data_IF_568588692242
#
_entry.id   IF_568588692242
#
_cell.length_a   1.000
_cell.length_b   1.000
_cell.length_c   1.000
_cell.angle_alpha   90.00
_cell.angle_beta   90.00
_cell.angle_gamma   90.00
#
_symmetry.space_group_name_H-M   'P 1'
#
loop_
_entity.id
_entity.type
_entity.pdbx_description
1 polymer ?
#
# COMPACT_ATOMS: atom_id res chain seq x y z
N UNK A 1 5.47 23.38 2.71
CA UNK A 1 4.09 23.31 2.64
C UNK A 1 3.67 21.85 3.16
N UNK A 2 2.67 21.71 4.29
CA UNK A 2 2.30 20.44 4.81
C UNK A 2 1.65 20.07 3.57
N UNK A 3 1.82 18.32 3.62
CA UNK A 3 1.22 17.67 2.39
C UNK A 3 0.31 16.67 2.90
N UNK A 4 -0.98 16.77 2.37
CA UNK A 4 -1.96 15.88 2.54
C UNK A 4 -1.83 14.37 3.39
N UNK A 5 -2.20 14.14 4.25
CA UNK A 5 -1.96 12.64 4.61
C UNK A 5 -2.89 11.82 3.70
N UNK A 6 -2.84 11.00 2.89
CA UNK A 6 -4.13 9.91 2.43
C UNK A 6 -3.30 8.61 2.69
N UNK A 7 -4.80 7.41 2.70
CA UNK A 7 -4.48 6.05 2.20
C UNK A 7 -4.67 5.87 0.82
N UNK A 8 -3.57 4.86 0.57
CA UNK A 8 -3.89 3.87 -0.70
C UNK A 8 -3.79 2.89 -0.51
N UNK A 9 -5.37 2.63 -0.71
CA UNK A 9 -6.09 0.91 -0.28
C UNK A 9 -6.04 0.29 -1.54
N UNK A 10 -5.29 -0.76 -1.36
CA UNK A 10 -5.17 -1.68 -3.15
C UNK A 10 -5.69 -3.20 -2.56
N UNK A 11 -6.72 -3.40 -3.14
CA UNK A 11 -7.57 -4.20 -3.31
C UNK A 11 -8.75 -4.66 -3.61
N UNK A 12 -8.67 -5.83 -4.93
CA UNK A 12 -9.14 -5.80 -5.88
C UNK A 12 -11.10 -6.02 -5.54
N UNK A 13 -11.72 -6.10 -4.84
CA UNK A 13 -12.90 -6.47 -4.61
C UNK A 13 -13.64 -5.15 -3.38
N UNK A 14 -13.06 -5.22 -2.50
CA UNK A 14 -13.31 -5.26 -0.83
C UNK A 14 -13.20 -3.56 -0.96
N UNK A 15 -14.17 -2.61 0.01
CA UNK A 15 -13.91 -1.43 -0.01
C UNK A 15 -13.61 -1.12 1.86
N UNK A 16 -12.98 -0.09 1.44
CA UNK A 16 -11.98 0.20 2.77
C UNK A 16 -13.33 0.31 4.02
N UNK A 17 -12.95 0.18 5.15
CA UNK A 17 -13.53 0.03 6.37
C UNK A 17 -13.03 1.00 8.07
N UNK A 18 -13.65 1.71 8.47
CA UNK A 18 -13.01 1.99 9.68
C UNK A 18 -12.03 2.70 9.84
N UNK A 19 -10.95 3.51 8.17
CA UNK A 19 -9.87 4.27 8.62
C UNK A 19 -10.25 5.96 8.77
N UNK A 20 -10.98 5.61 9.75
CA UNK A 20 -11.11 7.46 10.46
C UNK A 20 -9.97 8.28 10.40
N UNK A 21 -8.60 7.42 10.57
CA UNK A 21 -7.57 8.66 10.95
C UNK A 21 -6.86 8.90 9.51
N UNK A 22 -7.85 9.01 8.20
CA UNK A 22 -7.48 9.09 6.69
C UNK A 22 -8.69 10.00 6.21
N UNK A 23 -8.34 11.59 6.21
CA UNK A 23 -9.55 12.24 5.35
C UNK A 23 -10.14 11.98 3.86
N UNK A 24 -9.00 11.41 3.65
CA UNK A 24 -8.98 11.03 1.72
C UNK A 24 -8.21 9.32 1.27
N UNK A 25 -9.07 8.70 0.75
CA UNK A 25 -8.65 7.44 0.59
C UNK A 25 -8.71 7.02 -1.06
N UNK A 26 -7.75 6.94 -1.70
CA UNK A 26 -7.85 6.25 -2.69
C UNK A 26 -7.74 4.85 -2.66
N UNK A 27 -8.49 4.36 -3.49
CA UNK A 27 -8.93 3.11 -4.13
C UNK A 27 -8.48 2.36 -4.82
N UNK A 28 -7.29 1.49 -4.73
CA UNK A 28 -6.77 0.89 -6.24
C UNK A 28 -6.68 -0.95 -6.37
N UNK A 29 -7.42 -1.33 -7.62
CA UNK A 29 -7.43 -2.70 -7.71
C UNK A 29 -6.60 -3.61 -8.25
N UNK A 30 -5.93 -3.00 -9.12
CA UNK A 30 -4.65 -3.46 -9.61
C UNK A 30 -3.62 -3.40 -9.72
N UNK A 31 -1.90 -4.01 -9.78
CA UNK A 31 -1.49 -3.68 -9.67
C UNK A 31 -1.13 -2.54 -10.89
N UNK A 32 -1.22 -2.08 -12.25
CA UNK A 32 -1.00 -0.76 -12.51
C UNK A 32 -1.50 0.44 -11.90
N UNK A 33 -3.01 0.40 -11.19
CA UNK A 33 -3.41 1.18 -11.56
C UNK A 33 -2.52 2.02 -9.98
N UNK A 34 -1.94 0.82 -8.88
CA UNK A 34 -0.97 1.43 -7.71
C UNK A 34 -0.09 2.00 -8.23
N UNK A 35 0.28 1.35 -9.27
CA UNK A 35 2.19 1.72 -10.04
C UNK A 35 1.77 2.92 -10.60
N UNK A 36 0.64 3.35 -11.11
CA UNK A 36 0.64 5.10 -11.88
C UNK A 36 0.08 5.86 -11.08
N UNK A 37 -0.79 5.04 -9.71
CA UNK A 37 -0.20 6.79 -8.47
C UNK A 37 0.42 6.70 -7.37
N UNK A 38 1.63 5.68 -7.74
CA UNK A 38 3.07 6.06 -6.86
C UNK A 38 3.95 6.66 -7.74
N UNK A 39 3.43 6.50 -8.91
CA UNK A 39 4.53 7.25 -9.83
C UNK A 39 3.93 8.50 -10.42
N UNK A 40 2.68 8.77 -10.06
CA UNK A 40 2.39 10.36 -10.62
C UNK A 40 1.63 10.79 -9.57
N UNK A 41 1.21 10.30 -8.60
CA UNK A 41 0.35 11.51 -7.63
C UNK A 41 0.87 10.83 -5.79
N UNK A 42 2.10 10.16 -6.06
CA UNK A 42 2.53 9.91 -4.37
C UNK A 42 3.08 11.09 -3.63
N UNK A 43 3.89 11.57 -5.10
CA UNK A 43 4.87 12.87 -4.25
C UNK A 43 3.88 14.22 -3.78
N UNK A 44 2.74 14.31 -4.07
CA UNK A 44 2.03 15.26 -3.98
C UNK A 44 1.16 14.99 -2.03
N UNK A 45 1.17 13.97 -1.74
CA UNK A 45 0.94 13.59 -0.77
C UNK A 45 1.99 13.06 0.47
N UNK A 46 1.02 13.04 1.60
CA UNK A 46 1.98 11.70 2.70
C UNK A 46 1.14 10.81 2.62
N UNK A 47 1.96 9.48 2.06
CA UNK A 47 1.14 8.36 1.57
C UNK A 47 1.66 7.21 2.57
N UNK A 48 0.75 6.59 3.22
CA UNK A 48 0.47 5.42 3.70
C UNK A 48 -0.79 4.21 2.91
N UNK A 49 -0.08 3.21 2.88
CA UNK A 49 -0.73 1.65 2.05
C UNK A 49 -1.12 1.10 2.68
N UNK A 50 -2.53 0.69 2.79
CA UNK A 50 -2.48 -0.62 3.10
C UNK A 50 -2.92 -2.16 1.84
N UNK A 51 -2.52 -3.10 2.50
CA UNK A 51 -2.32 -4.26 0.94
C UNK A 51 -2.84 -5.14 1.25
N UNK A 52 -3.71 -5.44 0.23
CA UNK A 52 -4.39 -6.82 0.11
C UNK A 52 -3.12 -7.54 -0.75
N UNK A 53 -2.65 -8.79 -0.26
CA UNK A 53 -1.78 -9.65 -1.52
C UNK A 53 -2.58 -9.85 -2.66
N UNK A 54 -3.82 -10.84 -2.70
CA UNK A 54 -4.09 -11.36 -3.69
C UNK A 54 -5.04 -10.74 -4.74
N UNK A 55 -4.46 -10.06 -5.79
CA UNK A 55 -5.34 -9.15 -6.41
C UNK A 55 -6.26 -9.61 -7.68
N UNK A 56 -6.53 -11.00 -7.91
CA UNK A 56 -6.87 -11.49 -9.06
C UNK A 56 -6.69 -11.72 -9.98
N UNK A 57 -5.15 -11.45 -10.23
CA UNK A 57 -4.31 -11.24 -11.44
C UNK A 57 -3.00 -11.70 -11.15
N UNK A 58 -2.05 -11.94 -12.11
CA UNK A 58 -0.26 -12.58 -11.84
C UNK A 58 0.29 -11.56 -11.21
N UNK A 59 0.46 -10.26 -10.80
CA UNK A 59 0.61 -9.30 -10.12
C UNK A 59 0.28 -9.39 -8.64
N UNK A 60 0.84 -9.15 -7.72
CA UNK A 60 0.33 -9.71 -6.29
C UNK A 60 0.41 -8.10 -5.12
N UNK A 61 -0.20 -8.19 -4.21
CA UNK A 61 0.46 -6.87 -3.60
C UNK A 61 2.07 -7.01 -3.00
N UNK A 62 2.35 -8.16 -3.31
CA UNK A 62 4.27 -8.41 -2.62
C UNK A 62 4.43 -7.88 -3.96
N UNK A 63 4.14 -7.59 -5.16
CA UNK A 63 4.86 -7.39 -6.58
C UNK A 63 4.97 -5.55 -6.35
N UNK A 64 3.76 -5.30 -5.51
CA UNK A 64 4.03 -3.87 -5.22
C UNK A 64 5.15 -3.25 -4.36
N UNK A 65 4.65 -3.68 -3.20
CA UNK A 65 5.92 -4.16 -2.43
C UNK A 65 7.42 -4.30 -2.75
N UNK A 66 7.82 -4.81 -3.47
CA UNK A 66 8.55 -5.12 -3.89
C UNK A 66 9.31 -3.81 -5.24
N UNK A 67 7.98 -3.34 -5.89
CA UNK A 67 8.51 -1.86 -6.94
C UNK A 67 8.78 -0.64 -5.69
N UNK A 68 8.01 -0.62 -4.89
CA UNK A 68 8.25 0.30 -4.07
C UNK A 68 10.36 0.33 -3.13
N UNK A 69 10.52 -0.87 -2.92
CA UNK A 69 12.12 -1.19 -2.54
C UNK A 69 12.44 -1.06 -3.79
N UNK A 70 12.36 -1.66 -4.75
CA UNK A 70 13.55 -2.04 -5.35
C UNK A 70 13.67 0.09 -6.66
N UNK A 71 12.71 0.76 -6.55
CA UNK A 71 12.76 2.39 -6.82
C UNK A 71 13.37 2.93 -5.64
N UNK A 72 13.06 2.84 -4.29
CA UNK A 72 13.19 3.07 -3.43
C UNK A 72 12.51 4.62 -2.88
N UNK A 73 11.07 4.32 -3.19
CA UNK A 73 10.23 4.94 -3.32
C UNK A 73 9.95 5.03 -1.36
N UNK A 74 9.90 6.61 -1.31
CA UNK A 74 9.72 6.57 0.25
C UNK A 74 7.97 6.51 0.48
N UNK A 75 7.37 5.65 1.37
CA UNK A 75 6.13 6.26 2.19
C UNK A 75 5.88 6.34 3.25
N UNK A 76 4.82 6.72 4.19
CA UNK A 76 4.92 7.27 5.85
C UNK A 76 4.68 6.13 6.28
N UNK A 77 4.21 4.96 5.98
CA UNK A 77 3.51 3.71 6.72
C UNK A 77 2.83 2.86 5.66
N UNK A 78 2.60 1.71 5.94
CA UNK A 78 1.73 0.46 5.74
C UNK A 78 1.18 -0.46 6.74
N UNK A 79 -0.10 -0.57 6.15
CA UNK A 79 -0.82 -2.06 6.48
C UNK A 79 -1.02 -2.82 5.66
N UNK A 80 -1.54 -3.93 6.28
CA UNK A 80 -1.40 -5.35 5.37
C UNK A 80 -3.18 -5.98 5.83
N UNK A 81 -3.82 -5.70 4.87
CA UNK A 81 -5.74 -6.62 5.28
C UNK A 81 -5.86 -7.14 4.64
N UNK A 82 -4.69 -8.48 4.00
CA UNK A 82 -4.97 -9.89 3.58
C UNK A 82 -5.28 -10.80 4.32
N UNK A 83 -6.06 -11.45 3.80
CA UNK A 83 -6.52 -12.75 4.48
C UNK A 83 -5.37 -13.96 4.36
N UNK A 84 -4.68 -13.63 3.50
CA UNK A 84 -3.53 -14.57 3.03
C UNK A 84 -2.42 -14.26 4.17
N UNK A 85 -2.70 -15.53 5.06
CA UNK A 85 -1.15 -14.94 6.27
C UNK A 85 0.14 -15.50 5.40
N UNK A 86 0.29 -16.51 4.11
CA UNK A 86 1.40 -16.64 4.08
C UNK A 86 2.38 -15.38 3.23
N UNK A 87 1.35 -14.47 2.29
CA UNK A 87 1.09 -13.33 1.35
C UNK A 87 1.92 -11.95 2.57
N UNK A 88 0.64 -12.39 3.84
CA UNK A 88 0.62 -10.90 4.65
C UNK A 88 2.14 -10.77 5.18
N UNK A 89 2.87 -11.88 5.52
CA UNK A 89 3.93 -11.85 6.30
C UNK A 89 4.97 -11.89 5.32
N UNK A 90 4.93 -12.35 3.90
CA UNK A 90 5.83 -11.73 2.92
C UNK A 90 5.59 -10.55 2.63
N UNK A 91 4.93 -9.76 2.52
CA UNK A 91 5.04 -8.15 2.47
C UNK A 91 6.11 -7.59 3.58
N UNK A 92 4.99 -7.97 4.52
CA UNK A 92 5.48 -7.51 6.23
C UNK A 92 7.09 -7.18 5.99
N UNK A 93 7.90 -8.54 5.59
CA UNK A 93 9.28 -9.20 6.25
C UNK A 93 9.75 -8.30 5.51
N UNK A 94 9.57 -7.83 3.98
CA UNK A 94 10.05 -7.29 2.35
C UNK A 94 10.07 -5.99 3.46
N UNK A 95 9.27 -5.55 3.74
CA UNK A 95 9.03 -3.80 4.04
C UNK A 95 9.44 -3.66 5.11
N UNK A 96 9.38 -4.03 6.07
CA UNK A 96 10.15 -3.56 7.33
C UNK A 96 11.74 -4.24 7.39
N UNK A 97 11.87 -5.14 6.54
CA UNK A 97 13.83 -5.50 6.62
C UNK A 97 14.22 -4.09 5.35
N UNK A 98 13.81 -3.48 4.93
CA UNK A 98 13.50 -2.20 3.87
C UNK A 98 13.74 -1.29 4.70
N UNK A 99 13.32 -1.23 5.89
CA UNK A 99 12.86 0.39 7.34
C UNK A 99 11.88 1.08 6.78
N UNK A 100 10.69 0.09 6.10
CA UNK A 100 9.48 1.02 6.06
C UNK A 100 8.81 0.73 7.67
N UNK A 101 8.18 1.60 8.14
CA UNK A 101 7.05 1.38 8.78
C UNK A 101 5.68 0.78 9.04
N UNK A 102 5.75 -0.52 9.98
CA UNK A 102 4.51 -0.59 9.56
C UNK A 102 3.43 0.17 11.02
N UNK A 103 2.24 0.54 10.08
CA UNK A 103 0.90 0.97 11.25
C UNK A 103 0.49 -0.13 12.24
N UNK A 104 0.44 0.42 13.02
CA UNK A 104 -0.17 -0.28 14.78
C UNK A 104 -1.93 -0.29 14.91
N UNK A 105 -2.36 0.71 14.13
CA UNK A 105 -4.02 0.95 14.49
C UNK A 105 -4.93 0.41 13.33
#
# INVERSE_FOLDING_TARGET
MIKEKVLLYIDDIRLPNNFNNFNTIFVVRTYKEAIDFINNKAQDYQVYISFDHDLGEEKSGYDIAKYLVENQIAIEGFKIHSANPVGRMNIEQLLTHYGYSKLIF
#
